data_IF_342147151170
#
_entry.id   IF_342147151170
#
_cell.length_a   1.000
_cell.length_b   1.000
_cell.length_c   1.000
_cell.angle_alpha   90.00
_cell.angle_beta   90.00
_cell.angle_gamma   90.00
#
_symmetry.space_group_name_H-M   'P 1'
#
loop_
_entity.id
_entity.type
_entity.pdbx_description
1 polymer ?
#
# COMPACT_ATOMS: atom_id res chain seq x y z
N UNK A 1 -19.50 -22.19 19.11
CA UNK A 1 -18.74 -22.40 17.46
C UNK A 1 -19.21 -21.45 16.56
N UNK A 2 -20.34 -20.77 16.86
CA UNK A 2 -19.81 -18.97 16.18
C UNK A 2 -18.78 -18.52 16.24
N UNK A 3 -18.76 -17.81 17.64
CA UNK A 3 -17.49 -16.76 17.73
C UNK A 3 -16.33 -17.27 17.75
N UNK A 4 -15.73 -18.91 17.76
CA UNK A 4 -14.43 -18.75 17.04
C UNK A 4 -14.16 -18.52 15.84
N UNK A 5 -15.19 -19.45 14.90
CA UNK A 5 -15.70 -18.90 12.89
C UNK A 5 -14.95 -16.99 12.98
N UNK A 6 -16.49 -16.23 13.47
CA UNK A 6 -16.63 -14.88 13.50
C UNK A 6 -14.30 -14.68 13.26
N UNK A 7 -14.13 -14.76 14.29
CA UNK A 7 -13.05 -14.57 15.06
C UNK A 7 -11.88 -14.98 13.86
N UNK A 8 -12.00 -15.88 13.73
CA UNK A 8 -10.92 -16.87 12.65
C UNK A 8 -11.11 -15.95 11.40
N UNK A 9 -12.15 -15.38 10.67
CA UNK A 9 -12.48 -15.07 9.66
C UNK A 9 -12.14 -13.26 10.14
N UNK A 10 -11.87 -12.76 11.11
CA UNK A 10 -11.64 -11.34 11.26
C UNK A 10 -10.19 -11.21 11.08
N UNK A 11 -9.40 -12.53 11.43
CA UNK A 11 -8.13 -12.33 11.50
C UNK A 11 -7.49 -12.66 10.10
N UNK A 12 -8.26 -13.89 8.98
CA UNK A 12 -7.39 -13.92 7.80
C UNK A 12 -8.14 -12.17 7.18
N UNK A 13 -9.22 -11.96 7.40
CA UNK A 13 -9.14 -10.46 6.80
C UNK A 13 -8.11 -9.38 6.95
N UNK A 14 -8.00 -9.71 8.32
CA UNK A 14 -6.37 -8.39 8.73
C UNK A 14 -5.41 -9.08 8.46
N UNK A 15 -4.90 -10.14 8.20
CA UNK A 15 -3.65 -10.52 7.69
C UNK A 15 -3.97 -10.58 6.14
N UNK A 16 -5.03 -10.93 5.43
CA UNK A 16 -5.52 -10.72 3.78
C UNK A 16 -4.62 -9.07 3.74
N UNK A 17 -5.26 -7.88 4.85
CA UNK A 17 -5.19 -6.78 4.06
C UNK A 17 -3.74 -6.30 4.25
N UNK A 18 -3.14 -6.46 5.38
CA UNK A 18 -1.58 -6.83 5.25
C UNK A 18 -0.95 -7.01 4.41
N UNK A 19 -0.94 -8.15 4.18
CA UNK A 19 -0.16 -9.14 3.10
C UNK A 19 -1.05 -7.87 1.18
N UNK A 20 -1.74 -7.33 1.11
CA UNK A 20 -2.09 -6.30 0.04
C UNK A 20 -1.36 -5.18 -0.25
N UNK A 21 -0.87 -4.82 1.70
CA UNK A 21 -0.24 -3.34 2.02
C UNK A 21 1.36 -3.87 1.17
N UNK A 22 1.52 -4.86 1.67
CA UNK A 22 2.93 -5.33 1.62
C UNK A 22 3.28 -5.60 -0.17
N UNK A 23 2.12 -6.10 -0.59
CA UNK A 23 2.04 -6.37 -2.36
C UNK A 23 2.26 -4.88 -3.16
N UNK A 24 1.18 -3.87 -2.27
CA UNK A 24 1.05 -2.47 -3.16
C UNK A 24 2.73 -1.38 -2.96
N UNK A 25 3.69 -2.05 -1.41
CA UNK A 25 5.25 -1.54 -1.63
C UNK A 25 5.95 -2.34 -2.22
N UNK A 26 6.10 -3.25 -2.92
CA UNK A 26 6.67 -3.80 -3.80
C UNK A 26 6.42 -3.74 -4.82
N UNK A 27 5.39 -3.55 -5.84
CA UNK A 27 4.63 -2.91 -6.67
C UNK A 27 5.49 -0.88 -6.88
N UNK A 28 4.73 -0.60 -5.86
CA UNK A 28 5.72 1.07 -5.81
C UNK A 28 6.83 1.06 -5.77
N UNK A 29 7.62 0.11 -5.38
CA UNK A 29 9.35 0.12 -5.43
C UNK A 29 9.65 -0.49 -6.77
N UNK A 30 9.20 -1.35 -7.83
CA UNK A 30 9.33 -1.94 -8.90
C UNK A 30 9.25 -0.38 -9.87
N UNK A 31 8.53 0.48 -9.59
CA UNK A 31 7.60 1.85 -10.47
C UNK A 31 8.61 2.96 -10.30
N UNK A 32 9.25 2.89 -9.18
CA UNK A 32 10.63 3.66 -8.56
C UNK A 32 11.85 3.28 -9.69
N UNK A 33 11.62 1.89 -9.72
CA UNK A 33 12.78 1.27 -10.97
C UNK A 33 12.56 2.06 -12.23
N UNK A 34 11.28 2.03 -12.85
CA UNK A 34 11.22 2.43 -13.90
C UNK A 34 11.17 4.07 -14.19
N UNK A 35 11.16 4.38 -13.25
CA UNK A 35 11.10 6.39 -13.04
C UNK A 35 12.56 6.49 -12.80
N UNK A 36 13.51 6.15 -12.15
CA UNK A 36 14.79 6.43 -12.51
C UNK A 36 15.63 5.94 -14.23
N UNK A 37 14.67 4.61 -14.40
CA UNK A 37 15.11 4.94 -15.97
C UNK A 37 14.19 5.71 -17.00
N UNK A 38 13.48 6.84 -16.32
CA UNK A 38 13.07 7.41 -17.51
C UNK A 38 13.82 8.66 -17.75
N UNK A 39 14.16 9.03 -19.16
CA UNK A 39 14.75 9.51 -19.92
C UNK A 39 14.15 10.87 -20.92
N UNK A 40 14.17 11.60 -20.36
CA UNK A 40 13.14 12.93 -20.72
C UNK A 40 13.60 13.34 -22.16
N UNK A 41 14.61 13.53 -22.23
CA UNK A 41 15.36 14.18 -23.39
C UNK A 41 15.29 13.05 -24.36
N UNK A 42 15.42 11.43 -24.26
CA UNK A 42 14.56 10.63 -25.51
C UNK A 42 13.59 10.48 -25.86
N UNK A 43 12.92 11.66 -25.06
CA UNK A 43 11.09 11.76 -25.29
C UNK A 43 10.92 12.77 -25.80
N UNK A 44 11.53 13.58 -25.88
CA UNK A 44 11.29 15.53 -26.33
C UNK A 44 10.43 15.44 -27.54
N UNK A 45 10.17 14.42 -28.35
CA UNK A 45 9.59 14.35 -29.41
C UNK A 45 7.71 13.51 -29.06
N UNK A 46 7.83 13.05 -27.66
CA UNK A 46 6.58 12.79 -27.60
C UNK A 46 5.94 12.96 -26.23
N UNK A 47 4.43 12.57 -26.61
CA UNK A 47 3.59 13.38 -25.77
C UNK A 47 3.72 12.48 -24.12
N UNK A 48 4.53 13.89 -23.44
CA UNK A 48 4.92 12.77 -22.23
C UNK A 48 3.64 13.63 -21.22
N UNK A 49 3.27 12.71 -20.22
CA UNK A 49 2.47 12.72 -19.51
C UNK A 49 2.65 13.57 -17.57
N UNK A 50 3.62 13.38 -17.53
CA UNK A 50 4.19 14.00 -16.39
C UNK A 50 5.95 13.66 -16.86
N UNK A 51 6.58 14.69 -16.43
CA UNK A 51 7.79 14.53 -16.00
C UNK A 51 8.41 13.61 -14.80
N UNK A 52 10.06 13.13 -14.93
CA UNK A 52 10.34 12.75 -13.87
C UNK A 52 10.39 13.25 -12.40
N UNK A 53 10.29 14.50 -12.40
CA UNK A 53 9.86 14.99 -10.84
C UNK A 53 9.06 14.82 -10.17
N UNK A 54 7.40 14.96 -11.32
CA UNK A 54 6.30 14.72 -11.08
C UNK A 54 5.82 13.15 -10.87
N UNK A 55 6.49 12.94 -11.41
CA UNK A 55 6.36 10.82 -11.23
C UNK A 55 6.99 10.37 -9.65
N UNK A 56 8.47 10.92 -9.84
CA UNK A 56 9.00 10.89 -8.11
C UNK A 56 8.03 11.34 -7.00
N UNK A 57 7.40 12.49 -6.98
CA UNK A 57 6.76 13.36 -6.04
C UNK A 57 5.39 12.43 -6.06
N UNK A 58 4.71 11.65 -7.41
CA UNK A 58 3.25 10.75 -7.28
C UNK A 58 3.54 9.49 -6.25
N UNK A 59 5.09 8.99 -6.74
CA UNK A 59 5.76 8.16 -6.15
C UNK A 59 5.77 8.20 -4.91
N UNK A 60 6.27 8.95 -3.96
CA UNK A 60 5.95 9.32 -2.61
C UNK A 60 4.88 10.05 -2.18
N UNK A 61 4.04 10.28 -2.47
CA UNK A 61 2.95 10.27 -2.11
C UNK A 61 1.78 9.26 -1.85
N UNK A 62 2.19 7.92 -2.69
CA UNK A 62 1.95 7.01 -2.77
C UNK A 62 2.16 5.99 -1.61
N UNK A 63 3.61 6.27 -1.43
CA UNK A 63 4.29 5.41 -0.40
C UNK A 63 3.27 6.25 1.20
N UNK A 64 3.69 7.65 1.04
CA UNK A 64 3.22 8.31 2.56
C UNK A 64 1.84 7.45 2.85
N UNK A 65 0.90 7.48 1.64
CA UNK A 65 -0.46 7.30 2.28
C UNK A 65 -0.78 5.36 2.53
N UNK A 66 0.16 4.47 1.85
CA UNK A 66 0.38 3.29 2.30
C UNK A 66 0.87 3.47 3.63
N UNK A 67 1.65 3.80 4.23
CA UNK A 67 2.13 3.94 5.15
C UNK A 67 0.70 4.49 6.61
N UNK A 68 0.01 5.74 6.10
CA UNK A 68 -1.26 6.33 6.58
C UNK A 68 -2.21 4.95 6.76
N UNK A 69 -2.39 4.20 5.82
CA UNK A 69 -3.24 3.22 5.56
C UNK A 69 -2.65 1.87 6.87
N UNK A 70 -0.92 1.62 6.44
CA UNK A 70 -0.65 0.78 7.96
C UNK A 70 -0.80 1.10 8.84
N UNK A 71 -0.72 2.56 9.49
CA UNK A 71 -0.89 3.07 10.92
C UNK A 71 -2.39 2.58 11.58
N UNK A 72 -3.10 3.37 10.43
CA UNK A 72 -4.69 2.83 10.96
C UNK A 72 -5.27 1.64 10.59
N UNK A 73 -4.37 0.61 10.26
CA UNK A 73 -4.56 -0.94 10.36
C UNK A 73 -3.98 -1.08 11.63
N UNK A 74 -2.79 -1.17 12.10
CA UNK A 74 -2.51 -0.96 13.31
C UNK A 74 -3.30 -1.17 14.36
N UNK A 75 -3.59 0.48 14.81
CA UNK A 75 -4.49 0.71 15.26
C UNK A 75 -5.68 0.28 15.83
N UNK A 76 -6.36 -0.23 13.99
CA UNK A 76 -7.91 -1.53 14.44
C UNK A 76 -7.16 -2.81 14.82
N UNK A 77 -6.34 -3.46 14.36
CA UNK A 77 -5.23 -4.59 15.11
C UNK A 77 -5.31 -4.28 16.28
N UNK A 78 -5.26 -2.94 17.17
CA UNK A 78 -5.00 -3.22 18.36
C UNK A 78 -6.49 -3.55 19.35
N UNK A 79 -7.37 -2.64 18.38
CA UNK A 79 -8.96 -2.66 18.58
C UNK A 79 -9.65 -4.09 18.80
N UNK A 80 -9.12 -4.60 17.64
CA UNK A 80 -9.40 -6.52 17.45
C UNK A 80 -8.99 -7.18 18.18
N UNK A 81 -7.61 -6.76 18.66
CA UNK A 81 -6.89 -7.74 19.80
C UNK A 81 -7.91 -7.78 21.09
N UNK A 82 -8.39 -6.08 21.44
CA UNK A 82 -8.59 -6.10 23.11
C UNK A 82 -10.34 -6.85 23.02
N UNK A 83 -10.41 -6.94 21.97
CA UNK A 83 -11.98 -7.47 22.08
C UNK A 83 -12.07 -8.86 21.77
N UNK A 84 -10.89 -9.36 21.62
CA UNK A 84 -10.28 -10.90 21.27
C UNK A 84 -10.96 -11.27 20.09
N UNK A 85 -10.70 -10.27 18.69
CA UNK A 85 -11.30 -10.85 17.91
C UNK A 85 -12.80 -10.49 17.36
N UNK A 86 -13.25 -10.28 17.89
CA UNK A 86 -15.16 -10.49 18.35
C UNK A 86 -15.13 -8.69 17.49
N UNK A 87 -15.80 -8.65 16.51
CA UNK A 87 -16.12 -7.69 15.54
C UNK A 87 -17.83 -7.69 16.17
#
# INVERSE_FOLDING_TARGET
MQIAVLNRRAQQRYATFVSNLDMVAEVLGEVDKLIDRYDEGAMADSWTIATKDELKALRTKAFDELDRLRVLGKKHEAELVSRDWRF
#
